data_IF_132842846793
#
_entry.id   IF_132842846793
#
_cell.length_a   1.000
_cell.length_b   1.000
_cell.length_c   1.000
_cell.angle_alpha   90.00
_cell.angle_beta   90.00
_cell.angle_gamma   90.00
#
_symmetry.space_group_name_H-M   'P 1'
#
loop_
_entity.id
_entity.type
_entity.pdbx_description
1 polymer ?
#
# COMPACT_ATOMS: atom_id res chain seq x y z
N UNK A 1 6.27 -2.66 2.63
CA UNK A 1 5.36 -3.25 2.12
C UNK A 1 4.61 -1.85 1.77
N UNK A 2 3.88 -2.12 1.11
CA UNK A 2 2.98 -0.39 0.63
C UNK A 2 1.67 -1.55 0.50
N UNK A 3 0.37 -0.41 0.88
CA UNK A 3 -0.53 -0.57 0.71
C UNK A 3 -1.76 0.48 -0.20
N UNK A 4 -2.77 0.30 -1.23
CA UNK A 4 -3.16 0.99 -2.27
C UNK A 4 -4.10 0.42 -2.46
N UNK A 5 -5.20 1.54 -2.70
CA UNK A 5 -6.23 1.49 -3.22
C UNK A 5 -6.68 2.29 -4.71
N UNK A 6 -7.16 1.69 -5.51
CA UNK A 6 -7.26 2.11 -6.80
C UNK A 6 -6.88 1.04 -7.85
N UNK A 7 -7.75 1.30 -9.54
CA UNK A 7 -7.95 0.14 -10.14
C UNK A 7 -5.91 0.15 -11.06
N UNK A 8 -5.33 -0.16 -10.51
CA UNK A 8 -4.11 -0.81 -10.69
C UNK A 8 -3.39 -1.84 -10.62
N UNK A 9 -2.93 -2.52 -11.45
CA UNK A 9 -2.25 -4.15 -10.71
C UNK A 9 -0.87 -3.90 -10.07
N UNK A 10 -0.61 -4.92 -9.52
CA UNK A 10 0.05 -4.95 -8.53
C UNK A 10 2.34 -4.91 -8.93
N UNK A 11 1.86 -5.54 -10.21
CA UNK A 11 3.04 -5.36 -11.40
C UNK A 11 3.49 -3.89 -11.96
N UNK A 12 2.33 -3.23 -12.37
CA UNK A 12 2.35 -2.01 -12.90
C UNK A 12 2.86 -1.07 -11.82
N UNK A 13 2.35 -0.74 -10.73
CA UNK A 13 2.68 -0.34 -9.59
C UNK A 13 3.94 -0.77 -9.44
N UNK A 14 4.60 -1.56 -8.96
CA UNK A 14 6.02 -1.74 -8.97
C UNK A 14 7.22 -1.49 -9.96
N UNK A 15 6.50 -1.66 -11.23
CA UNK A 15 7.06 -1.23 -12.42
C UNK A 15 7.46 0.31 -11.90
N UNK A 16 5.99 0.79 -11.72
CA UNK A 16 6.53 2.67 -11.72
C UNK A 16 7.69 2.75 -10.69
N UNK A 17 7.03 2.20 -8.97
CA UNK A 17 7.76 1.78 -8.10
C UNK A 17 9.19 1.82 -8.04
N UNK A 18 9.81 1.18 -9.22
CA UNK A 18 10.89 0.89 -9.75
C UNK A 18 11.73 2.01 -10.33
N UNK A 19 10.78 2.93 -11.35
CA UNK A 19 11.23 4.12 -12.38
C UNK A 19 11.52 5.37 -11.52
N UNK A 20 10.40 5.23 -10.44
CA UNK A 20 10.06 6.76 -10.02
C UNK A 20 10.91 6.95 -8.39
N UNK A 21 11.53 5.41 -7.81
CA UNK A 21 12.19 5.66 -6.50
C UNK A 21 13.55 5.09 -6.19
N UNK A 22 14.71 5.16 -5.51
CA UNK A 22 15.53 4.71 -5.27
C UNK A 22 15.43 3.30 -4.42
N UNK A 23 16.18 2.18 -5.21
CA UNK A 23 16.68 0.69 -4.68
C UNK A 23 15.79 0.88 -3.02
N UNK A 24 16.82 1.75 -2.11
CA UNK A 24 16.10 1.23 -0.67
C UNK A 24 14.71 1.73 -0.26
N UNK A 25 14.24 2.60 -1.15
CA UNK A 25 12.81 3.28 -0.51
C UNK A 25 11.29 1.91 -1.50
N UNK A 26 12.09 1.02 -2.61
CA UNK A 26 11.04 0.49 -3.20
C UNK A 26 10.54 -1.08 -2.45
N UNK A 27 8.91 -1.04 -2.30
CA UNK A 27 8.12 -2.01 -1.79
C UNK A 27 8.24 -3.23 -2.17
N UNK A 28 9.08 -4.14 -1.01
CA UNK A 28 8.88 -5.64 -1.37
C UNK A 28 7.51 -6.23 -1.92
N UNK A 29 6.55 -6.01 -1.39
CA UNK A 29 5.42 -6.38 -1.22
C UNK A 29 3.88 -5.40 -1.44
N UNK A 30 2.95 -5.56 -2.39
CA UNK A 30 2.32 -4.58 -2.48
C UNK A 30 0.68 -5.28 -2.12
N UNK A 31 -0.02 -4.27 -1.41
CA UNK A 31 -1.52 -4.84 -1.19
C UNK A 31 -2.34 -4.09 -1.05
N UNK A 32 -3.47 -4.49 -2.12
CA UNK A 32 -4.49 -4.05 -2.50
C UNK A 32 -5.69 -3.89 -1.84
N UNK A 33 -5.89 -2.86 -1.51
CA UNK A 33 -7.02 -2.86 -0.99
C UNK A 33 -8.13 -2.32 -1.47
N UNK A 34 -9.43 -2.04 -0.77
CA UNK A 34 -11.29 -1.92 -1.11
C UNK A 34 -10.77 -0.26 -1.19
N UNK A 35 -10.34 0.05 0.34
CA UNK A 35 -10.22 1.16 0.84
C UNK A 35 -9.70 1.11 1.90
N UNK A 36 -8.84 2.48 1.93
CA UNK A 36 -8.11 2.68 3.77
C UNK A 36 -8.33 2.39 5.09
N UNK A 37 -8.49 1.37 5.90
CA UNK A 37 -9.06 1.62 6.65
C UNK A 37 -8.87 2.94 7.46
N UNK A 38 -10.22 3.51 8.23
CA UNK A 38 -9.77 4.72 8.85
C UNK A 38 -10.80 4.02 10.41
N UNK A 39 -10.04 5.02 11.70
CA UNK A 39 -10.68 4.99 12.62
C UNK A 39 -11.86 5.79 12.71
N UNK A 40 -13.10 5.82 14.08
CA UNK A 40 -14.24 6.53 13.93
C UNK A 40 -14.30 7.41 13.98
N UNK A 41 -12.57 8.60 14.12
CA UNK A 41 -12.32 10.10 13.43
C UNK A 41 -12.50 10.06 12.31
N UNK A 42 -12.42 9.11 11.54
CA UNK A 42 -11.64 8.84 9.97
C UNK A 42 -10.57 9.23 9.50
N UNK A 43 -9.40 9.36 10.46
CA UNK A 43 -8.14 8.91 10.85
C UNK A 43 -7.71 7.75 9.96
N UNK A 44 -6.55 7.36 9.23
CA UNK A 44 -5.95 6.13 9.05
C UNK A 44 -5.66 5.28 10.36
N UNK A 45 -6.32 4.08 10.25
CA UNK A 45 -6.36 3.23 11.33
C UNK A 45 -5.04 2.56 10.74
N UNK A 46 -3.85 2.67 11.39
CA UNK A 46 -2.50 1.72 11.43
C UNK A 46 -2.52 0.48 11.76
N UNK A 47 -3.45 0.33 13.07
CA UNK A 47 -3.26 -0.64 13.53
C UNK A 47 -3.95 -1.65 12.75
N UNK A 48 -5.33 -1.64 12.02
CA UNK A 48 -6.12 -2.36 11.29
C UNK A 48 -5.19 -2.78 10.17
N UNK A 49 -4.44 -2.04 9.50
CA UNK A 49 -3.18 -1.88 8.64
C UNK A 49 -1.92 -3.35 9.12
N UNK A 50 -1.99 -3.01 9.71
CA UNK A 50 -0.80 -4.00 10.74
C UNK A 50 -1.72 -5.36 10.49
N UNK A 51 -2.63 -5.48 11.19
CA UNK A 51 -3.39 -6.76 10.95
C UNK A 51 -3.84 -7.37 9.28
N UNK A 52 -3.93 -6.68 8.12
CA UNK A 52 -3.84 -6.50 6.82
C UNK A 52 -2.57 -7.19 6.39
N UNK A 53 -1.27 -6.90 7.55
CA UNK A 53 -0.19 -6.90 6.61
C UNK A 53 0.39 -8.69 6.97
N UNK A 54 -0.33 -9.22 7.97
CA UNK A 54 0.26 -10.68 8.47
C UNK A 54 -0.01 -11.81 7.25
#
# INVERSE_FOLDING_TARGET
MAFYVGDISCDALAQWAREQLPSALRPRRFVQLESLPCNRMGKLDRQALKVLAD
#
